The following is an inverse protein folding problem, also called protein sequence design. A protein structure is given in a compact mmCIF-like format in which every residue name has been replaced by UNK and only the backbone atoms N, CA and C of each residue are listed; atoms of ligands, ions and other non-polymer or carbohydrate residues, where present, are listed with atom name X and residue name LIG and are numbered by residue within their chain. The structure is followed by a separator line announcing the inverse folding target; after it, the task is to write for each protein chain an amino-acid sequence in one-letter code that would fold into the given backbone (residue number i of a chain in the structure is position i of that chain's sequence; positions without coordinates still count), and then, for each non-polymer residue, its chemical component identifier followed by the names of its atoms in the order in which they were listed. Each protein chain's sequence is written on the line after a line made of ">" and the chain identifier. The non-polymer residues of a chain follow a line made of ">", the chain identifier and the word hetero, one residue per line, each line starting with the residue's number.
data_IF_889103388815
#
_entry.id   IF_889103388815
#
_cell.length_a   1.000
_cell.length_b   1.000
_cell.length_c   1.000
_cell.angle_alpha   90.00
_cell.angle_beta   90.00
_cell.angle_gamma   90.00
#
_symmetry.space_group_name_H-M   'P 1'
#
loop_
_entity.id
_entity.type
_entity.pdbx_description
1 polymer ?
#
# COMPACT_ATOMS: atom_id res chain seq x y z
N UNK A 1 3.84 2.37 24.93
CA UNK A 1 3.63 2.06 23.60
C UNK A 1 4.82 1.67 22.97
N UNK A 2 4.76 0.68 21.95
CA UNK A 2 5.94 -0.07 21.44
C UNK A 2 5.49 0.92 19.81
N UNK A 3 6.70 1.46 19.03
CA UNK A 3 6.40 1.78 17.56
C UNK A 3 7.11 0.83 16.78
N UNK A 4 5.98 0.58 16.11
CA UNK A 4 6.16 -0.59 15.08
C UNK A 4 6.93 0.32 13.75
N UNK A 5 7.55 -0.46 12.64
CA UNK A 5 8.00 -0.75 11.13
C UNK A 5 6.59 -0.99 10.41
N UNK A 6 5.81 -0.49 10.02
CA UNK A 6 4.64 -1.34 9.01
C UNK A 6 4.58 -0.62 7.24
N UNK A 7 4.12 -1.92 7.07
CA UNK A 7 4.52 -1.70 5.31
C UNK A 7 2.86 -1.58 5.21
N UNK A 8 2.32 -0.30 4.73
CA UNK A 8 1.36 0.11 4.23
C UNK A 8 1.06 -0.38 2.54
N UNK A 9 -0.05 -1.20 2.17
CA UNK A 9 -0.57 -1.36 1.29
C UNK A 9 -2.00 -0.21 0.82
N UNK A 10 -2.14 0.08 -0.52
CA UNK A 10 -3.20 0.22 -0.87
C UNK A 10 -3.85 -0.14 -2.30
N UNK A 11 -4.51 -0.29 -2.37
CA UNK A 11 -4.97 -0.91 -4.47
C UNK A 11 -6.38 0.29 -4.15
N UNK A 12 -6.30 0.97 -5.68
CA UNK A 12 -8.12 1.72 -5.61
C UNK A 12 -8.43 0.94 -6.57
N UNK A 13 -9.89 0.86 -7.04
CA UNK A 13 -10.98 0.02 -7.70
C UNK A 13 -10.63 0.36 -9.24
N UNK A 14 -9.68 1.29 -9.23
CA UNK A 14 -9.53 1.70 -10.48
C UNK A 14 -8.40 0.61 -11.27
N UNK A 15 -8.12 -0.16 -10.41
CA UNK A 15 -7.00 -1.51 -10.65
C UNK A 15 -5.17 -0.76 -11.34
N UNK A 16 -5.23 0.26 -11.24
CA UNK A 16 -3.82 0.91 -12.17
C UNK A 16 -2.56 0.36 -11.01
N UNK A 17 -2.58 -0.05 -10.07
CA UNK A 17 -1.36 -0.85 -9.32
C UNK A 17 -1.91 -0.51 -7.64
N UNK A 18 -0.53 -0.52 -7.52
CA UNK A 18 -0.08 -0.71 -5.65
C UNK A 18 0.55 0.66 -5.65
N UNK A 19 -0.02 1.43 -4.23
CA UNK A 19 0.15 2.44 -3.66
C UNK A 19 1.32 1.24 -2.37
N UNK A 20 2.25 1.61 -1.73
CA UNK A 20 3.46 1.31 -0.99
C UNK A 20 3.73 2.57 -0.37
N UNK A 21 3.71 2.04 1.44
CA UNK A 21 4.57 3.32 2.25
C UNK A 21 4.85 2.73 3.26
N UNK A 22 6.13 2.79 3.70
CA UNK A 22 6.91 2.53 4.92
C UNK A 22 6.07 3.44 5.62
N UNK A 23 5.27 2.89 7.29
CA UNK A 23 5.00 3.74 8.07
C UNK A 23 5.69 3.51 9.70
N UNK A 24 5.79 4.63 10.29
CA UNK A 24 5.84 4.35 12.07
C UNK A 24 4.43 4.03 12.56
N UNK A 25 4.26 3.40 12.81
CA UNK A 25 3.08 3.43 14.57
C UNK A 25 2.81 2.41 15.42
N UNK A 26 2.01 2.83 15.88
CA UNK A 26 1.80 2.43 17.52
C UNK A 26 0.54 0.91 17.58
N UNK A 27 0.08 0.88 15.94
CA UNK A 27 -0.93 -0.22 15.66
C UNK A 27 -2.43 0.63 15.77
N UNK A 28 -2.56 1.88 16.42
CA UNK A 28 -3.93 2.59 17.37
C UNK A 28 -4.03 3.72 16.83
N UNK A 29 -3.41 4.48 17.17
CA UNK A 29 -3.57 6.23 16.59
C UNK A 29 -2.40 6.79 16.53
N UNK A 30 -1.24 6.59 16.82
CA UNK A 30 -0.11 6.89 16.29
C UNK A 30 0.23 6.55 14.71
N UNK A 31 0.27 7.35 13.57
CA UNK A 31 0.93 6.65 12.48
C UNK A 31 1.80 8.23 11.75
N UNK A 32 2.64 7.61 11.37
CA UNK A 32 3.67 9.10 11.08
C UNK A 32 4.21 8.24 9.13
N UNK A 33 3.70 8.85 8.30
CA UNK A 33 4.13 8.57 7.02
C UNK A 33 5.38 8.21 6.62
N UNK A 34 6.33 7.57 6.14
CA UNK A 34 7.68 7.66 5.29
C UNK A 34 8.07 7.42 4.19
N UNK A 35 8.76 6.65 3.31
CA UNK A 35 8.86 6.63 1.58
C UNK A 35 7.93 5.71 1.18
N UNK A 36 7.57 6.26 0.27
CA UNK A 36 6.24 6.16 -0.39
C UNK A 36 6.43 5.37 -2.12
N UNK A 37 6.13 4.25 -2.94
CA UNK A 37 6.25 4.26 -4.06
C UNK A 37 5.01 3.83 -5.02
N UNK A 38 4.72 3.93 -5.77
CA UNK A 38 3.44 2.86 -6.74
C UNK A 38 4.14 2.50 -7.50
N UNK A 39 3.16 0.77 -7.38
CA UNK A 39 4.05 0.13 -8.52
C UNK A 39 2.36 -0.45 -9.75
N UNK A 40 3.09 -0.01 -10.62
CA UNK A 40 1.88 -0.39 -11.54
C UNK A 40 1.39 -1.79 -11.95
N UNK A 41 0.14 -2.35 -12.09
CA UNK A 41 -0.24 -3.65 -12.24
C UNK A 41 0.33 -3.79 -13.74
N UNK A 42 0.48 -5.28 -13.93
CA UNK A 42 0.80 -5.50 -15.65
C UNK A 42 -0.44 -5.78 -16.32
N UNK A 43 -0.16 -5.62 -17.31
CA UNK A 43 -1.74 -5.73 -18.35
C UNK A 43 -2.57 -7.21 -18.33
N UNK A 44 -1.73 -8.55 -18.11
CA UNK A 44 -2.08 -9.48 -17.83
C UNK A 44 -2.85 -9.87 -16.69
N UNK A 45 -2.58 -8.93 -15.54
CA UNK A 45 -2.63 -9.04 -14.49
C UNK A 45 -4.22 -8.17 -14.16
N UNK A 46 -4.13 -6.80 -14.68
CA UNK A 46 -5.19 -6.27 -14.91
C UNK A 46 -6.39 -6.55 -15.80
N UNK A 47 -5.85 -7.77 -16.82
CA UNK A 47 -7.16 -8.56 -17.33
C UNK A 47 -7.61 -9.78 -16.81
N UNK A 48 -6.60 -10.44 -16.42
CA UNK A 48 -7.16 -11.18 -15.36
C UNK A 48 -8.05 -11.13 -13.97
N UNK A 49 -8.01 -10.15 -13.54
CA UNK A 49 -8.51 -9.49 -12.20
C UNK A 49 -10.54 -9.26 -12.86
N UNK A 50 -10.41 -8.58 -14.19
CA UNK A 50 -11.98 -7.89 -14.65
C UNK A 50 -12.58 -9.08 -15.43
N UNK A 51 -11.67 -10.56 -15.34
CA UNK A 51 -12.92 -11.63 -15.60
C UNK A 51 -13.89 -12.63 -14.88
#
# INVERSE_FOLDING_TARGET
>A
MTLLTALGLMTRTSLDGIDAAILKTDGERIVEPGPAAFFPYSRDLKVFIRR
#
